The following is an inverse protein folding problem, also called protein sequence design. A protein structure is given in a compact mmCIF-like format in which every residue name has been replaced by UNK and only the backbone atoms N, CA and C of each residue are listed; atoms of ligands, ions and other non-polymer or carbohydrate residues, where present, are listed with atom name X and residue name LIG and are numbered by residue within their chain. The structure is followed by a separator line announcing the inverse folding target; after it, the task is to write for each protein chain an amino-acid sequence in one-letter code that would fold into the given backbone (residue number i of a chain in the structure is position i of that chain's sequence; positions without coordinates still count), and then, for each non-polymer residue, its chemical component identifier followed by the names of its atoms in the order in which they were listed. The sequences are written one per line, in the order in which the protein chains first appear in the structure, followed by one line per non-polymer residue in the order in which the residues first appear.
data_IF_308633577968
#
_entry.id   IF_308633577968
#
_cell.length_a   1.000
_cell.length_b   1.000
_cell.length_c   1.000
_cell.angle_alpha   90.00
_cell.angle_beta   90.00
_cell.angle_gamma   90.00
#
_symmetry.space_group_name_H-M   'P 1'
#
loop_
_entity.id
_entity.type
_entity.pdbx_description
1 polymer ?
#
# COMPACT_ATOMS: atom_id res chain seq x y z
N UNK A 1 19.58 4.38 5.15
CA UNK A 1 19.70 5.57 5.86
C UNK A 1 18.92 6.31 6.23
N UNK A 2 18.54 7.02 7.06
CA UNK A 2 17.05 7.71 7.35
C UNK A 2 17.51 8.74 6.07
N UNK A 3 16.74 9.53 5.54
CA UNK A 3 16.72 11.18 5.18
C UNK A 3 15.22 11.60 5.34
N UNK A 4 15.56 13.13 5.74
CA UNK A 4 14.50 14.04 5.99
C UNK A 4 13.00 13.99 5.34
N UNK A 5 13.74 14.19 3.35
CA UNK A 5 13.14 14.03 2.61
C UNK A 5 12.16 12.78 2.30
N UNK A 6 12.59 11.70 2.72
CA UNK A 6 12.10 10.66 2.68
C UNK A 6 10.19 10.71 2.82
N UNK A 7 9.51 11.43 3.15
CA UNK A 7 8.11 11.87 3.23
C UNK A 7 7.91 12.20 1.45
N UNK A 8 8.93 13.13 0.98
CA UNK A 8 8.72 13.53 -0.39
C UNK A 8 9.24 12.41 -1.58
N UNK A 9 10.02 11.87 -1.20
CA UNK A 9 10.21 10.65 -1.90
C UNK A 9 9.43 9.43 -2.28
N UNK A 10 8.62 9.29 -0.84
CA UNK A 10 7.30 8.63 -0.94
C UNK A 10 6.21 8.56 -1.43
N UNK A 11 5.80 10.22 -1.65
CA UNK A 11 4.59 11.13 -2.49
C UNK A 11 5.24 10.76 -4.55
N UNK A 12 6.34 11.11 -4.21
CA UNK A 12 7.21 11.54 -5.60
C UNK A 12 7.58 9.79 -6.29
N UNK A 13 7.63 8.78 -5.55
CA UNK A 13 7.38 7.40 -5.90
C UNK A 13 6.40 6.90 -6.17
N UNK A 14 5.14 7.01 -5.42
CA UNK A 14 3.66 6.37 -5.02
C UNK A 14 3.26 6.94 -6.65
N UNK A 15 3.19 8.56 -6.82
CA UNK A 15 2.42 9.26 -7.64
C UNK A 15 3.17 8.83 -9.21
N UNK A 16 4.77 9.18 -9.24
CA UNK A 16 4.98 8.46 -10.19
C UNK A 16 5.09 7.40 -10.98
N UNK A 17 5.24 5.82 -10.07
CA UNK A 17 4.57 4.89 -10.61
C UNK A 17 3.49 4.96 -10.73
N UNK A 18 2.35 5.46 -10.58
CA UNK A 18 0.83 5.46 -11.23
C UNK A 18 0.92 6.20 -12.64
N UNK A 19 1.49 7.54 -12.33
CA UNK A 19 1.30 8.60 -13.57
C UNK A 19 2.17 7.56 -15.27
N UNK A 20 3.17 6.96 -14.63
CA UNK A 20 3.90 6.25 -15.27
C UNK A 20 2.81 5.35 -16.31
N UNK A 21 2.35 3.87 -15.50
CA UNK A 21 1.28 3.64 -15.76
C UNK A 21 0.38 3.69 -16.55
N UNK A 22 -0.15 4.82 -16.31
CA UNK A 22 -1.33 5.93 -16.99
C UNK A 22 -0.56 5.96 -18.61
N UNK A 23 0.29 6.68 -18.47
CA UNK A 23 1.06 7.56 -19.57
C UNK A 23 1.31 6.62 -20.59
N UNK A 24 2.02 5.46 -20.50
CA UNK A 24 1.83 3.85 -21.39
C UNK A 24 0.42 3.58 -21.57
N UNK A 25 -0.72 3.53 -20.63
CA UNK A 25 -1.77 2.92 -20.90
C UNK A 25 -2.24 1.37 -20.76
N UNK A 26 -1.24 1.08 -20.35
CA UNK A 26 -0.74 -0.32 -19.82
C UNK A 26 -1.94 -0.43 -18.28
N UNK A 27 -3.29 -1.38 -18.99
CA UNK A 27 -3.54 -1.84 -17.58
C UNK A 27 -3.48 -3.02 -16.88
N UNK A 28 -2.81 -2.86 -15.53
CA UNK A 28 -2.44 -4.07 -15.18
C UNK A 28 -3.86 -4.17 -14.49
N UNK A 29 -3.78 -5.98 -13.85
CA UNK A 29 -4.72 -6.75 -13.52
C UNK A 29 -4.21 -6.48 -11.85
N UNK A 30 -3.08 -6.59 -11.58
CA UNK A 30 -2.80 -6.43 -10.38
C UNK A 30 -1.47 -5.75 -10.02
N UNK A 31 -1.97 -4.62 -9.47
CA UNK A 31 -0.76 -3.75 -8.72
C UNK A 31 -0.16 -4.49 -7.30
N UNK A 32 0.95 -4.80 -6.98
CA UNK A 32 1.40 -5.47 -5.68
C UNK A 32 2.30 -4.54 -4.92
N UNK A 33 2.06 -3.86 -4.09
CA UNK A 33 2.56 -3.21 -3.18
C UNK A 33 3.38 -3.81 -1.91
N UNK A 34 4.15 -3.62 -1.55
CA UNK A 34 5.32 -3.69 -0.52
C UNK A 34 6.78 -3.18 0.18
N UNK A 35 6.09 -2.99 1.56
CA UNK A 35 7.26 -2.29 2.55
C UNK A 35 6.08 -0.59 2.64
N UNK A 36 7.01 0.14 2.95
CA UNK A 36 6.22 1.72 3.64
C UNK A 36 6.11 2.33 2.58
N UNK A 37 7.29 2.25 1.58
CA UNK A 37 7.39 3.53 0.41
C UNK A 37 6.07 3.36 -0.57
N UNK A 38 5.81 2.20 -0.42
CA UNK A 38 4.84 1.71 -1.67
C UNK A 38 3.24 2.09 -0.51
N UNK A 39 3.27 2.49 0.27
CA UNK A 39 2.37 2.57 1.29
C UNK A 39 0.63 3.19 0.88
N UNK A 40 1.38 4.69 0.31
CA UNK A 40 0.04 5.29 -0.37
C UNK A 40 -0.41 4.73 -1.28
N UNK A 41 0.38 4.25 -2.65
CA UNK A 41 0.16 3.26 -3.76
C UNK A 41 -1.86 3.14 -3.84
N UNK A 42 -1.92 2.36 -2.55
CA UNK A 42 -3.45 1.68 -2.27
C UNK A 42 -4.83 2.86 -2.26
N UNK A 43 -4.04 3.70 -1.54
CA UNK A 43 -5.07 5.39 -1.28
C UNK A 43 -5.35 5.51 -2.72
N UNK A 44 -4.14 5.82 -3.14
CA UNK A 44 -4.46 7.04 -4.45
C UNK A 44 -5.25 5.96 -5.66
N UNK A 45 -5.08 5.03 -5.71
CA UNK A 45 -5.64 4.24 -6.61
C UNK A 45 -7.34 4.19 -6.25
N UNK A 46 -7.51 4.18 -5.04
CA UNK A 46 -9.21 3.89 -4.52
C UNK A 46 -9.79 6.04 -4.19
N UNK A 47 -8.45 6.43 -4.52
CA UNK A 47 -9.11 8.07 -4.27
C UNK A 47 -8.77 8.72 -5.67
N UNK A 48 -7.42 9.51 -5.58
CA UNK A 48 -7.33 9.97 -7.07
C UNK A 48 -7.45 9.30 -8.30
N UNK A 49 -6.90 8.26 -8.24
CA UNK A 49 -7.19 7.49 -9.60
C UNK A 49 -8.26 6.48 -9.72
N UNK A 50 -9.43 6.89 -8.82
CA UNK A 50 -10.13 5.89 -9.08
C UNK A 50 -10.98 6.23 -9.88
N UNK A 51 -11.50 7.01 -10.92
CA UNK A 51 -11.80 7.35 -12.18
C UNK A 51 -11.23 6.95 -13.27
N UNK A 52 -10.04 6.56 -13.36
CA UNK A 52 -9.07 6.48 -13.90
C UNK A 52 -9.19 5.17 -15.37
N UNK A 53 -9.46 5.30 -16.01
CA UNK A 53 -9.94 3.64 -17.11
C UNK A 53 -8.98 2.81 -16.89
N UNK A 54 -7.49 3.01 -16.88
CA UNK A 54 -6.47 2.35 -17.21
C UNK A 54 -6.58 1.45 -15.87
N UNK A 55 -7.04 1.48 -14.64
CA UNK A 55 -6.96 1.39 -13.37
C UNK A 55 -8.46 0.46 -13.07
N UNK A 56 -9.33 0.78 -13.45
CA UNK A 56 -10.82 0.43 -13.64
C UNK A 56 -10.60 -1.13 -12.68
N UNK A 57 -9.88 -2.07 -13.45
CA UNK A 57 -10.67 -3.25 -13.12
C UNK A 57 -8.69 -3.74 -11.85
N UNK A 58 -8.04 -3.00 -11.80
CA UNK A 58 -7.01 -3.19 -11.10
C UNK A 58 -7.24 -3.78 -9.78
N UNK A 59 -6.65 -4.49 -9.34
CA UNK A 59 -6.29 -5.31 -7.65
C UNK A 59 -5.50 -5.06 -7.49
N UNK A 60 -5.01 -4.59 -6.02
CA UNK A 60 -4.13 -3.83 -4.79
C UNK A 60 -3.36 -4.97 -4.09
N UNK A 61 -2.75 -5.60 -4.26
CA UNK A 61 -1.99 -6.68 -3.22
C UNK A 61 -0.85 -5.65 -2.16
N UNK A 62 -1.27 -5.57 -0.83
CA UNK A 62 -0.38 -4.95 0.02
C UNK A 62 0.43 -6.02 0.79
N UNK A 63 1.87 -6.15 1.18
CA UNK A 63 3.04 -6.80 1.78
C UNK A 63 2.77 -5.99 2.83
N UNK A 64 2.51 -6.34 4.05
CA UNK A 64 3.24 -5.96 5.51
C UNK A 64 4.48 -6.60 5.82
N UNK A 65 5.07 -5.77 5.94
CA UNK A 65 6.99 -6.47 6.42
C UNK A 65 7.20 -5.67 7.43
N UNK A 66 8.59 -6.05 7.63
CA UNK A 66 9.20 -5.36 9.28
C UNK A 66 9.47 -4.28 9.07
N UNK A 67 9.38 -3.56 10.47
CA UNK A 67 9.55 -2.28 10.75
C UNK A 67 10.70 -1.89 9.95
N UNK A 68 11.65 -1.00 9.26
CA UNK A 68 12.73 -0.83 8.68
C UNK A 68 13.17 0.80 9.33
N UNK A 69 12.33 1.50 9.84
CA UNK A 69 12.82 2.89 10.88
C UNK A 69 11.86 3.36 11.91
N UNK A 70 12.69 3.86 12.60
CA UNK A 70 11.72 4.25 14.00
C UNK A 70 11.87 6.29 14.08
N UNK A 71 11.87 6.47 13.19
CA UNK A 71 11.70 8.22 12.91
C UNK A 71 10.23 8.46 12.74
N UNK A 72 9.61 9.66 12.43
CA UNK A 72 8.72 10.13 11.76
C UNK A 72 9.04 10.43 10.21
N UNK A 73 7.93 10.71 9.44
CA UNK A 73 7.91 11.47 8.48
C UNK A 73 8.03 13.31 9.11
N UNK A 74 7.83 13.77 8.23
CA UNK A 74 7.76 15.15 7.86
C UNK A 74 5.98 15.96 8.52
N UNK A 75 6.06 16.53 9.47
CA UNK A 75 4.76 16.86 9.69
C UNK A 75 3.74 17.56 8.99
N UNK A 76 4.33 17.83 7.56
CA UNK A 76 3.57 18.48 6.36
C UNK A 76 3.44 17.33 5.02
N UNK A 77 3.57 15.73 5.83
CA UNK A 77 3.61 14.69 4.98
C UNK A 77 2.06 14.53 4.82
N UNK A 78 1.16 14.29 5.31
CA UNK A 78 0.06 14.43 4.91
C UNK A 78 -0.43 15.30 3.95
N UNK A 79 -0.28 16.56 4.50
CA UNK A 79 -0.42 17.88 3.27
C UNK A 79 -0.07 17.33 1.98
N UNK A 80 1.29 17.14 1.76
CA UNK A 80 2.00 16.47 0.46
C UNK A 80 1.48 15.46 0.06
N UNK A 81 0.97 14.33 0.85
CA UNK A 81 0.21 12.98 0.56
C UNK A 81 -1.04 13.50 -0.24
N UNK A 82 -1.53 14.35 0.10
CA UNK A 82 -3.15 14.90 -0.63
C UNK A 82 -3.00 15.35 -1.66
N UNK A 83 -2.55 14.45 -3.08
CA UNK A 83 -1.73 14.84 -4.40
C UNK A 83 -3.06 15.50 -5.17
N UNK A 84 -4.47 15.30 -4.78
CA UNK A 84 -5.75 15.46 -5.34
C UNK A 84 -6.74 15.85 -4.25
N UNK A 85 -7.44 16.76 -5.05
CA UNK A 85 -8.98 17.19 -3.75
C UNK A 85 -9.71 15.96 -3.86
N UNK A 86 -9.79 14.76 -4.60
CA UNK A 86 -10.68 13.59 -4.10
C UNK A 86 -9.82 12.94 -3.08
N UNK A 87 -9.08 13.15 -2.40
CA UNK A 87 -8.11 12.51 -0.99
C UNK A 87 -8.78 13.73 0.28
N UNK A 88 -9.38 12.78 0.92
CA UNK A 88 -10.33 13.60 1.93
C UNK A 88 -9.61 13.26 3.13
N UNK A 89 -9.44 14.12 4.20
CA UNK A 89 -8.68 14.06 5.41
C UNK A 89 -8.90 12.34 6.16
N UNK A 90 -10.10 12.56 6.10
CA UNK A 90 -10.63 11.27 6.64
C UNK A 90 -10.23 9.80 6.04
N UNK A 91 -9.56 9.94 4.73
CA UNK A 91 -8.56 8.97 4.07
C UNK A 91 -7.25 8.91 4.30
N UNK A 92 -6.54 10.03 4.94
CA UNK A 92 -5.49 9.89 5.44
C UNK A 92 -5.38 9.44 6.79
N UNK A 93 -6.08 9.29 7.96
CA UNK A 93 -6.56 9.05 9.12
C UNK A 93 -5.70 7.83 9.63
N UNK A 94 -5.61 6.60 8.43
CA UNK A 94 -4.30 5.56 8.72
C UNK A 94 -3.05 6.14 8.66
N UNK A 95 -2.65 6.93 8.07
CA UNK A 95 -1.22 7.38 8.27
C UNK A 95 -0.70 8.71 9.26
N UNK A 96 -2.06 9.16 10.08
CA UNK A 96 -1.83 10.00 10.88
C UNK A 96 -0.86 9.83 11.80
N UNK A 97 -0.02 9.19 12.54
CA UNK A 97 0.97 8.47 13.60
C UNK A 97 2.48 8.78 12.79
N UNK A 98 2.46 9.05 11.26
CA UNK A 98 3.40 9.60 10.31
C UNK A 98 4.77 8.41 10.44
N UNK A 99 4.73 7.95 11.27
CA UNK A 99 5.22 6.01 11.03
C UNK A 99 5.72 4.85 10.09
N UNK A 100 6.78 4.46 10.02
CA UNK A 100 6.40 3.22 9.41
C UNK A 100 5.38 2.29 9.72
N UNK A 101 4.50 1.92 11.13
CA UNK A 101 3.62 1.05 11.06
C UNK A 101 2.61 1.80 10.25
N UNK A 102 2.35 2.95 10.36
CA UNK A 102 1.32 3.82 9.75
C UNK A 102 1.08 3.25 8.47
N UNK A 103 2.53 3.87 7.77
CA UNK A 103 2.25 3.66 6.27
C UNK A 103 1.95 2.34 5.49
N UNK A 104 2.74 1.64 6.35
CA UNK A 104 1.87 0.32 6.18
C UNK A 104 0.75 -0.07 6.74
N UNK A 105 -0.19 0.35 7.63
CA UNK A 105 -1.06 0.21 7.66
C UNK A 105 -2.42 0.71 6.79
N UNK A 106 -1.97 1.87 6.26
CA UNK A 106 -2.70 3.19 5.70
C UNK A 106 -2.57 1.99 3.91
N UNK A 107 -1.26 1.51 3.61
CA UNK A 107 -1.14 0.70 2.60
C UNK A 107 -2.20 -0.64 2.58
N UNK A 108 -2.46 -1.30 3.56
CA UNK A 108 -3.41 -2.60 3.92
C UNK A 108 -5.05 -2.07 4.55
N UNK A 109 -5.24 -0.47 4.73
CA UNK A 109 -6.89 -0.53 4.58
C UNK A 109 -7.12 -0.49 3.35
N UNK A 110 -6.54 0.22 2.51
CA UNK A 110 -6.58 0.43 0.52
C UNK A 110 -6.69 -0.60 -0.07
N UNK A 111 -5.73 -1.36 0.55
CA UNK A 111 -5.78 -2.80 -0.45
C UNK A 111 -6.77 -3.88 -0.71
N UNK A 112 -6.99 -4.68 -1.33
CA UNK A 112 -7.83 -5.65 -1.97
C UNK A 112 -7.64 -6.72 -0.88
N UNK A 113 -6.32 -6.94 -1.26
CA UNK A 113 -5.93 -8.48 -0.79
C UNK A 113 -4.47 -7.82 0.32
N UNK A 114 -4.44 -8.70 1.34
CA UNK A 114 -3.09 -8.21 2.74
C UNK A 114 -2.10 -9.66 2.18
N UNK A 115 -0.86 -9.20 2.51
CA UNK A 115 0.25 -10.49 2.71
C UNK A 115 1.10 -10.21 3.64
N UNK A 116 1.65 -11.46 4.34
CA UNK A 116 2.43 -10.89 5.46
C UNK A 116 3.94 -11.90 4.94
N UNK A 117 5.04 -10.65 4.63
CA UNK A 117 6.29 -10.87 3.87
C UNK A 117 7.53 -10.97 4.95
N UNK A 118 7.24 -10.83 6.16
CA UNK A 118 8.25 -10.89 7.68
C UNK A 118 7.56 -12.03 8.60
N UNK A 119 8.49 -12.52 9.28
CA UNK A 119 8.35 -13.17 10.20
C UNK A 119 8.07 -11.99 11.15
N UNK A 120 8.12 -10.82 11.54
CA UNK A 120 8.42 -10.02 12.40
C UNK A 120 7.43 -8.49 12.21
N UNK A 121 6.46 -9.10 11.64
CA UNK A 121 5.51 -7.44 11.01
C UNK A 121 5.15 -7.05 12.75
N UNK A 122 4.76 -6.01 12.52
CA UNK A 122 4.54 -4.91 14.44
C UNK A 122 2.96 -6.01 14.68
N UNK A 123 2.87 -6.30 16.01
CA UNK A 123 1.91 -6.75 16.11
C UNK A 123 0.13 -6.00 16.43
N UNK A 124 0.32 -4.17 16.10
CA UNK A 124 -0.76 -3.58 15.74
C UNK A 124 -1.46 -4.17 14.37
N UNK A 125 -0.37 -4.24 13.79
CA UNK A 125 -1.14 -4.70 12.41
C UNK A 125 -1.02 -5.88 12.19
N UNK A 126 -0.34 -6.92 12.78
CA UNK A 126 -0.86 -8.39 12.73
C UNK A 126 -2.44 -8.25 13.24
N UNK A 127 -3.03 -7.54 14.41
CA UNK A 127 -4.32 -7.54 15.00
C UNK A 127 -5.09 -7.20 13.85
N UNK A 128 -4.82 -6.13 13.34
CA UNK A 128 -5.75 -5.48 12.36
C UNK A 128 -5.94 -6.04 11.24
N UNK A 129 -5.17 -6.55 10.77
CA UNK A 129 -5.12 -7.20 9.47
C UNK A 129 -4.92 -8.92 9.31
N UNK A 130 -4.74 -9.60 10.22
CA UNK A 130 -4.75 -10.94 10.45
C UNK A 130 -5.94 -11.50 10.17
N UNK A 131 -6.95 -11.06 10.13
CA UNK A 131 -8.11 -11.41 9.86
C UNK A 131 -9.13 -10.61 9.50
N UNK A 132 -9.66 -10.08 8.32
CA UNK A 132 -10.21 -8.62 7.55
C UNK A 132 -11.58 -9.17 6.89
N UNK A 133 -12.64 -9.34 7.09
CA UNK A 133 -13.87 -9.36 7.07
C UNK A 133 -13.72 -8.72 5.10
N UNK A 134 -14.18 -9.72 3.90
CA UNK A 134 -13.89 -9.39 2.75
C UNK A 134 -12.32 -9.11 1.73
N UNK A 135 -11.44 -9.73 2.50
CA UNK A 135 -9.89 -9.42 1.72
C UNK A 135 -9.54 -10.64 1.99
N UNK A 136 -8.55 -11.39 1.43
CA UNK A 136 -7.78 -12.51 0.87
C UNK A 136 -6.47 -11.63 2.07
N UNK A 137 -6.25 -13.02 2.77
CA UNK A 137 -4.84 -12.62 3.51
C UNK A 137 -4.45 -14.06 3.34
N UNK A 138 -2.99 -13.71 3.60
CA UNK A 138 -1.60 -14.49 3.22
C UNK A 138 -0.98 -14.49 4.13
N UNK A 139 -0.63 -15.60 5.23
CA UNK A 139 -0.17 -15.67 6.59
C UNK A 139 1.38 -15.57 5.76
N UNK A 140 2.95 -15.18 6.27
CA UNK A 140 3.73 -15.48 6.39
C UNK A 140 4.47 -17.11 6.47
N UNK A 141 5.01 -17.42 5.42
CA UNK A 141 5.52 -18.76 5.39
C UNK A 141 6.97 -18.73 4.88
N UNK A 142 7.80 -18.80 5.71
CA UNK A 142 9.38 -18.86 5.23
C UNK A 142 9.67 -20.40 4.72
N UNK A 143 9.22 -21.86 5.00
CA UNK A 143 8.87 -23.00 3.78
C UNK A 143 8.03 -23.38 2.89
N UNK A 144 7.35 -21.77 3.33
CA UNK A 144 6.33 -22.08 1.28
C UNK A 144 7.24 -21.53 0.23
N UNK A 145 6.25 -22.46 -0.28
CA UNK A 145 6.69 -22.18 -2.42
C UNK A 145 5.83 -21.11 -2.60
N UNK A 146 5.84 -20.58 -4.03
CA UNK A 146 4.98 -19.47 -4.46
C UNK A 146 3.31 -19.71 -4.61
N UNK A 147 3.31 -20.92 -4.66
CA UNK A 147 1.20 -21.92 -4.70
C UNK A 147 0.70 -20.69 -4.32
N UNK A 148 0.57 -20.09 -2.93
CA UNK A 148 -0.43 -19.65 -2.80
C UNK A 148 -0.38 -17.97 -3.18
N UNK A 149 0.81 -17.97 -3.71
CA UNK A 149 0.96 -15.97 -3.92
C UNK A 149 0.37 -16.21 -5.54
N UNK A 150 0.95 -17.47 -6.33
CA UNK A 150 0.09 -17.75 -7.77
C UNK A 150 -1.29 -17.90 -7.39
N UNK A 151 -2.04 -18.72 -6.71
CA UNK A 151 -3.70 -18.91 -6.26
C UNK A 151 -4.13 -17.51 -5.95
N UNK A 152 -3.43 -16.89 -5.04
CA UNK A 152 -4.09 -15.03 -4.95
C UNK A 152 -4.05 -14.39 -6.04
N UNK A 153 -3.52 -14.07 -7.01
CA UNK A 153 -3.07 -13.58 -8.08
C UNK A 153 -4.29 -14.25 -9.04
N UNK A 154 -4.21 -15.37 -9.80
CA UNK A 154 -5.36 -15.94 -10.32
C UNK A 154 -6.60 -15.80 -9.80
N UNK A 155 -6.59 -15.27 -8.61
CA UNK A 155 -8.03 -15.38 -7.88
C UNK A 155 -8.30 -14.08 -7.93
N UNK A 156 -7.33 -13.23 -7.81
CA UNK A 156 -7.66 -11.59 -8.06
C UNK A 156 -8.14 -10.95 -9.80
N UNK A 157 -7.38 -11.94 -10.54
CA UNK A 157 -7.45 -11.20 -12.07
C UNK A 157 -7.79 -11.70 -12.74
N UNK A 158 -9.77 -12.26 -11.99
CA UNK A 158 -10.52 -13.09 -12.40
C UNK A 158 -11.46 -11.63 -12.31
#
# INVERSE_FOLDING_TARGET
KWYDDNGLRTVFFCKGALETVKKFGWPPDIIHCSGWMTGLIPLYLKTAYKKEPVFAHSKVVYTLGNTSFKEKLGADFLKVASISSNIKEKDLEPYKDLNNVALQRGGATYADAVTFGADKVDKKLVEEFGKVRGKKILAHSADADLTDYLQLYSDLAK
#
